data_IF_235897398537
#
_entry.id   IF_235897398537
#
_cell.length_a   1.000
_cell.length_b   1.000
_cell.length_c   1.000
_cell.angle_alpha   90.00
_cell.angle_beta   90.00
_cell.angle_gamma   90.00
#
_symmetry.space_group_name_H-M   'P 1'
#
loop_
_entity.id
_entity.type
_entity.pdbx_description
1 polymer ?
#
# COMPACT_ATOMS: atom_id res chain seq x y z
N UNK A 1 16.39 22.91 10.37
CA UNK A 1 16.26 21.58 11.21
C UNK A 1 15.41 21.21 9.20
N UNK A 2 15.87 20.54 8.40
CA UNK A 2 15.75 19.59 7.42
C UNK A 2 15.43 18.23 7.58
N UNK A 3 14.00 17.56 7.74
CA UNK A 3 13.96 16.86 8.49
C UNK A 3 13.81 16.35 6.87
N UNK A 4 14.34 15.17 6.02
CA UNK A 4 14.91 14.73 5.31
C UNK A 4 13.48 13.56 5.23
N UNK A 5 12.19 13.37 4.73
CA UNK A 5 11.31 12.51 5.00
C UNK A 5 11.65 11.53 4.31
N UNK A 6 12.40 10.53 5.06
CA UNK A 6 12.56 9.19 5.29
C UNK A 6 10.86 8.65 5.21
N UNK A 7 11.25 7.55 3.75
CA UNK A 7 9.64 7.64 4.11
C UNK A 7 8.52 7.76 5.57
N UNK A 8 6.86 8.08 5.69
CA UNK A 8 6.54 7.91 6.48
C UNK A 8 5.63 6.86 6.75
N UNK A 9 6.03 5.90 8.31
CA UNK A 9 5.44 4.52 8.15
C UNK A 9 3.88 5.51 9.26
N UNK A 10 2.68 4.98 8.78
CA UNK A 10 2.23 4.94 9.80
C UNK A 10 1.18 3.23 9.73
N UNK A 11 0.48 3.08 11.76
CA UNK A 11 0.08 1.55 11.67
C UNK A 11 -1.21 2.25 11.97
N UNK A 12 -2.23 0.84 11.56
CA UNK A 12 -3.66 1.23 12.07
C UNK A 12 -3.99 -0.74 11.64
N UNK A 13 -3.93 -0.61 13.33
CA UNK A 13 -4.42 -2.06 14.17
C UNK A 13 -2.83 -2.55 14.10
N UNK A 14 -2.41 -2.05 13.83
CA UNK A 14 -0.80 -3.32 13.78
C UNK A 14 -0.38 -3.04 12.51
N UNK A 15 -1.13 -3.03 11.66
CA UNK A 15 -0.91 -2.68 10.17
C UNK A 15 0.01 -1.56 9.65
N UNK A 16 1.46 -1.80 9.42
CA UNK A 16 1.31 -0.54 8.75
C UNK A 16 1.67 -0.10 7.26
N UNK A 17 1.44 1.05 6.96
CA UNK A 17 1.55 1.65 5.75
C UNK A 17 2.43 2.65 5.16
N UNK A 18 2.78 2.49 4.31
CA UNK A 18 3.80 3.32 3.93
C UNK A 18 2.60 4.82 3.26
N UNK A 19 2.74 6.10 3.93
CA UNK A 19 2.16 6.94 3.84
C UNK A 19 2.73 8.13 2.58
N UNK A 20 2.11 9.07 1.62
CA UNK A 20 2.10 9.57 0.34
C UNK A 20 1.73 10.83 0.88
N UNK A 21 2.49 11.78 0.67
CA UNK A 21 1.83 13.40 0.67
C UNK A 21 1.01 13.77 -0.47
N UNK A 22 -0.50 13.72 -0.49
CA UNK A 22 -1.22 15.02 -1.85
C UNK A 22 -1.72 16.05 -1.59
N UNK A 23 -1.51 17.03 -2.51
CA UNK A 23 -1.89 17.97 -1.68
C UNK A 23 -3.51 18.52 -2.20
N UNK A 24 -4.18 17.53 -2.24
CA UNK A 24 -5.57 17.60 -2.06
C UNK A 24 -6.25 17.11 -1.34
N UNK A 25 -5.40 16.38 -0.18
CA UNK A 25 -5.91 15.67 1.02
C UNK A 25 -5.81 16.95 1.97
N UNK A 26 -6.93 17.17 3.21
CA UNK A 26 -6.53 17.87 4.16
C UNK A 26 -6.11 17.45 5.15
N UNK A 27 -5.45 18.44 5.97
CA UNK A 27 -4.33 18.19 7.43
C UNK A 27 -5.71 17.50 8.14
N UNK A 28 -5.05 16.51 8.85
CA UNK A 28 -5.79 15.70 9.88
C UNK A 28 -6.78 14.86 8.99
N UNK A 29 -6.75 14.67 7.70
CA UNK A 29 -7.36 13.45 7.04
C UNK A 29 -6.47 12.80 5.95
N UNK A 30 -7.06 11.83 6.07
CA UNK A 30 -6.45 9.85 5.59
C UNK A 30 -7.33 9.66 3.80
N UNK A 31 -6.56 9.61 2.99
CA UNK A 31 -7.58 9.02 1.90
C UNK A 31 -7.15 6.82 1.68
N UNK A 32 -8.06 6.28 1.61
CA UNK A 32 -7.61 5.33 1.02
C UNK A 32 -8.56 4.46 0.03
N UNK A 33 -8.32 3.73 -0.71
CA UNK A 33 -8.76 3.57 -1.59
C UNK A 33 -9.73 2.46 -1.04
N UNK A 34 -10.82 1.91 -1.82
CA UNK A 34 -12.42 1.08 -1.77
C UNK A 34 -11.73 -0.18 -0.68
N UNK A 35 -10.26 -0.87 -1.13
CA UNK A 35 -9.68 -2.11 -0.72
C UNK A 35 -9.29 -1.73 0.91
N UNK A 36 -8.14 -1.18 0.65
CA UNK A 36 -8.00 -0.34 2.31
C UNK A 36 -8.96 -0.14 3.33
N UNK A 37 -10.16 0.66 2.82
CA UNK A 37 -11.37 0.90 3.22
C UNK A 37 -11.65 -0.17 3.77
N UNK A 38 -12.40 -1.19 2.86
CA UNK A 38 -12.41 -2.90 3.56
C UNK A 38 -11.95 -3.46 4.91
N UNK A 39 -10.53 -3.24 4.24
CA UNK A 39 -9.45 -4.02 5.27
C UNK A 39 -9.47 -2.99 6.62
N UNK A 40 -9.85 -2.03 6.49
CA UNK A 40 -9.55 -1.26 7.84
C UNK A 40 -11.21 -1.45 8.77
N UNK A 41 -12.19 -1.67 7.75
CA UNK A 41 -13.54 -1.13 8.23
C UNK A 41 -13.86 -0.12 8.37
N UNK A 42 -13.64 0.67 7.58
CA UNK A 42 -13.44 2.21 7.98
C UNK A 42 -14.67 2.87 6.79
N UNK A 43 -14.97 3.71 7.67
CA UNK A 43 -16.78 4.15 6.48
C UNK A 43 -15.69 5.76 6.32
N UNK A 44 -16.64 5.98 5.59
CA UNK A 44 -15.82 7.78 5.31
C UNK A 44 -16.55 8.83 6.49
N UNK A 45 -15.21 9.16 6.70
CA UNK A 45 -15.16 10.61 7.78
C UNK A 45 -15.17 9.76 8.74
N UNK A 46 -14.90 8.87 9.48
CA UNK A 46 -15.03 7.77 10.35
C UNK A 46 -13.50 8.47 10.74
N UNK A 47 -13.43 8.58 12.44
CA UNK A 47 -11.97 8.64 12.54
C UNK A 47 -11.08 7.91 13.50
N UNK A 48 -9.67 7.82 12.49
CA UNK A 48 -9.27 6.66 12.83
C UNK A 48 -7.95 6.89 13.83
N UNK A 49 -7.91 6.10 14.79
CA UNK A 49 -6.52 5.96 15.58
C UNK A 49 -5.69 5.57 14.60
N UNK A 50 -4.23 6.25 14.36
CA UNK A 50 -3.07 6.27 14.11
C UNK A 50 -1.39 6.00 14.85
N UNK A 51 -0.80 5.23 14.94
CA UNK A 51 0.58 5.37 15.44
C UNK A 51 1.43 5.25 14.21
N UNK A 52 2.37 5.95 14.96
CA UNK A 52 3.97 6.73 14.27
C UNK A 52 4.66 4.69 13.87
N UNK A 53 4.88 3.99 13.00
CA UNK A 53 5.52 3.24 12.63
C UNK A 53 6.73 3.16 12.08
N UNK A 54 7.74 2.52 12.95
CA UNK A 54 9.17 2.79 12.91
C UNK A 54 9.89 1.44 11.92
N UNK A 55 9.94 1.80 10.83
CA UNK A 55 10.65 0.21 10.48
C UNK A 55 12.02 0.57 9.96
N UNK A 56 12.91 -0.47 10.72
CA UNK A 56 14.04 -0.69 10.52
C UNK A 56 15.11 -1.68 9.08
N UNK A 57 14.97 -1.04 7.93
CA UNK A 57 14.92 -2.20 6.78
C UNK A 57 16.25 -2.79 6.90
N UNK A 58 17.41 -2.10 7.61
CA UNK A 58 18.22 -3.48 7.67
C UNK A 58 18.35 -4.51 8.08
N UNK A 59 16.90 -4.68 8.95
CA UNK A 59 16.72 -6.06 9.85
C UNK A 59 15.75 -7.17 9.01
N UNK A 60 14.87 -5.96 8.26
CA UNK A 60 13.91 -7.41 7.40
C UNK A 60 13.96 -6.53 6.41
N UNK A 61 14.05 -7.06 5.14
CA UNK A 61 13.42 -7.07 3.13
C UNK A 61 13.20 -8.51 2.88
N UNK A 62 11.93 -8.19 2.72
CA UNK A 62 11.48 -9.28 2.13
C UNK A 62 12.33 -9.72 0.61
N UNK A 63 12.54 -10.77 0.92
CA UNK A 63 13.42 -11.82 -0.07
C UNK A 63 12.70 -12.52 -1.60
N UNK A 64 11.26 -12.73 -1.19
CA UNK A 64 10.27 -13.23 -2.22
C UNK A 64 9.28 -12.90 -1.62
N UNK A 65 8.11 -12.57 -2.63
CA UNK A 65 6.54 -12.05 -2.01
C UNK A 65 5.92 -13.13 -3.82
N UNK A 66 5.03 -13.78 -2.65
CA UNK A 66 3.84 -14.64 -3.50
C UNK A 66 2.62 -13.38 -3.59
N UNK A 67 1.89 -13.26 -4.72
CA UNK A 67 1.11 -12.62 -4.61
C UNK A 67 -0.25 -13.22 -5.83
N UNK A 68 -1.57 -13.50 -5.73
CA UNK A 68 -2.42 -14.26 -6.08
C UNK A 68 -3.08 -12.83 -7.06
N UNK A 69 -3.11 -12.58 -8.17
CA UNK A 69 -3.58 -11.62 -9.03
C UNK A 69 -4.69 -12.41 -9.87
N UNK A 70 -5.73 -11.52 -9.50
CA UNK A 70 -7.56 -11.73 -10.20
C UNK A 70 -7.79 -10.25 -10.95
N UNK A 71 -8.61 -10.63 -12.14
CA UNK A 71 -9.20 -9.69 -12.59
C UNK A 71 -10.34 -8.86 -12.24
N UNK A 72 -10.20 -7.35 -11.97
CA UNK A 72 -11.02 -7.17 -10.97
C UNK A 72 -12.37 -6.49 -11.94
N UNK A 73 -12.21 -6.02 -13.37
CA UNK A 73 -13.50 -5.89 -13.86
C UNK A 73 -13.86 -7.19 -15.03
N UNK A 74 -15.32 -7.66 -14.87
CA UNK A 74 -15.78 -8.53 -15.68
C UNK A 74 -15.54 -8.42 -17.32
N UNK A 75 -15.76 -6.89 -17.87
CA UNK A 75 -15.70 -6.55 -19.36
C UNK A 75 -14.31 -6.64 -19.54
N UNK A 76 -13.62 -6.82 -18.98
CA UNK A 76 -11.93 -7.06 -19.77
C UNK A 76 -11.65 -8.97 -19.18
N UNK A 77 -12.84 -9.45 -18.51
CA UNK A 77 -12.58 -10.78 -18.66
C UNK A 77 -12.58 -11.70 -19.62
N UNK A 78 -12.96 -11.47 -20.95
CA UNK A 78 -13.24 -11.76 -21.97
C UNK A 78 -12.35 -11.48 -22.92
N UNK A 79 -11.45 -10.61 -22.61
CA UNK A 79 -10.23 -10.33 -23.30
C UNK A 79 -9.15 -11.36 -23.35
N UNK A 80 -8.71 -11.69 -24.09
CA UNK A 80 -7.77 -12.89 -24.06
C UNK A 80 -6.58 -12.03 -23.77
N UNK A 81 -5.87 -11.55 -23.10
CA UNK A 81 -4.40 -11.19 -22.47
C UNK A 81 -3.14 -11.89 -22.19
N UNK A 82 -2.26 -11.44 -22.57
CA UNK A 82 -1.01 -12.71 -22.28
C UNK A 82 -0.39 -11.67 -21.31
N UNK A 83 -0.25 -12.59 -19.78
CA UNK A 83 0.19 -12.04 -18.75
C UNK A 83 2.20 -11.78 -18.85
N UNK A 84 2.70 -11.53 -19.23
CA UNK A 84 4.44 -12.16 -18.56
C UNK A 84 4.47 -11.55 -17.06
N UNK A 85 4.78 -13.09 -16.49
CA UNK A 85 5.28 -13.23 -15.53
C UNK A 85 6.72 -11.94 -14.67
N UNK A 86 7.56 -12.06 -15.53
CA UNK A 86 8.68 -11.57 -15.27
C UNK A 86 8.35 -9.71 -15.55
N UNK A 87 7.58 -9.48 -16.34
CA UNK A 87 7.59 -8.18 -16.65
C UNK A 87 6.33 -7.43 -15.47
N UNK A 88 5.42 -8.11 -15.15
CA UNK A 88 4.64 -8.09 -14.00
C UNK A 88 5.38 -7.96 -12.56
N UNK A 89 6.15 -9.30 -12.20
CA UNK A 89 6.96 -9.08 -11.14
C UNK A 89 8.10 -7.75 -11.35
N UNK A 90 8.77 -7.56 -12.42
CA UNK A 90 9.39 -5.92 -12.05
C UNK A 90 8.46 -5.08 -11.89
N UNK A 91 7.47 -4.71 -12.85
CA UNK A 91 6.55 -3.75 -12.80
C UNK A 91 5.28 -3.59 -10.93
N UNK A 92 5.28 -4.37 -10.59
CA UNK A 92 5.04 -4.53 -9.27
C UNK A 92 6.39 -4.18 -8.15
N UNK A 93 7.08 -5.09 -8.55
CA UNK A 93 8.72 -4.75 -7.81
C UNK A 93 8.31 -3.09 -7.62
N UNK A 94 8.69 -2.38 -8.94
CA UNK A 94 9.02 -1.00 -8.81
C UNK A 94 7.61 -0.28 -8.11
N UNK A 95 6.54 -0.92 -7.95
CA UNK A 95 5.18 -0.09 -7.68
C UNK A 95 5.27 0.03 -5.72
N UNK A 96 5.48 -1.71 -5.34
CA UNK A 96 5.61 -2.10 -3.56
C UNK A 96 7.07 -1.57 -3.37
N UNK A 97 7.66 -0.89 -4.20
CA UNK A 97 9.07 -0.69 -3.52
C UNK A 97 9.46 0.16 -1.96
N UNK A 98 9.70 -0.34 -1.01
CA UNK A 98 9.88 0.69 0.36
C UNK A 98 8.32 0.37 0.78
N UNK A 99 7.24 -0.66 0.59
CA UNK A 99 6.25 -0.75 0.96
C UNK A 99 6.70 -1.59 1.96
N UNK A 100 6.09 -2.44 3.00
CA UNK A 100 5.58 -3.01 4.14
C UNK A 100 4.23 -3.55 3.66
N UNK A 101 4.86 -5.53 3.11
CA UNK A 101 3.74 -6.05 2.93
C UNK A 101 3.58 -7.04 4.53
N UNK A 102 1.72 -7.78 4.58
CA UNK A 102 1.55 -8.41 5.82
C UNK A 102 0.88 -9.37 5.08
N UNK A 103 0.57 -10.48 5.48
CA UNK A 103 -0.31 -11.59 5.46
C UNK A 103 -1.44 -11.77 6.30
#
# INVERSE_FOLDING_TARGET
>A
IYINFYALYLAVNETPYLVRADPKIKPGHIALNSQQRQQWRASLNQAIDLSHFVFYPESLVASSVGLEIDVVKASDRKKAFTLDAVSLSAHLGSILKNQILSQ
#
